data_IF_016588192712
#
_entry.id   IF_016588192712
#
_cell.length_a   1.000
_cell.length_b   1.000
_cell.length_c   1.000
_cell.angle_alpha   90.00
_cell.angle_beta   90.00
_cell.angle_gamma   90.00
#
_symmetry.space_group_name_H-M   'P 1'
#
loop_
_entity.id
_entity.type
_entity.pdbx_description
1 polymer ?
#
# COMPACT_ATOMS: atom_id res chain seq x y z
N UNK A 1 15.49 -22.69 11.10
CA UNK A 1 16.89 -22.35 10.13
C UNK A 1 17.19 -20.99 9.62
N UNK A 2 17.88 -19.87 10.47
CA UNK A 2 18.25 -18.54 10.05
C UNK A 2 19.75 -18.18 10.10
N UNK A 3 20.00 -17.74 8.70
CA UNK A 3 21.26 -17.50 8.77
C UNK A 3 21.89 -15.95 9.11
N UNK A 4 23.08 -16.37 10.10
CA UNK A 4 23.96 -15.42 10.83
C UNK A 4 22.71 -15.25 12.40
N UNK A 5 21.82 -16.16 12.30
CA UNK A 5 21.77 -15.86 13.89
C UNK A 5 21.73 -17.99 14.28
N UNK A 6 21.17 -18.96 13.55
CA UNK A 6 21.13 -20.18 13.99
C UNK A 6 21.93 -21.16 13.08
N UNK A 7 22.70 -20.73 12.19
CA UNK A 7 23.54 -20.58 11.36
C UNK A 7 24.66 -20.17 11.14
N UNK A 8 25.76 -20.20 10.46
CA UNK A 8 26.45 -19.11 10.17
C UNK A 8 26.44 -18.89 8.30
N UNK A 9 26.00 -20.41 7.56
CA UNK A 9 25.88 -20.04 6.04
C UNK A 9 24.77 -21.07 5.90
N UNK A 10 24.23 -21.30 4.51
CA UNK A 10 23.35 -21.87 4.34
C UNK A 10 23.93 -22.80 4.47
N UNK A 11 23.16 -24.53 4.87
CA UNK A 11 23.69 -25.91 4.49
C UNK A 11 23.58 -26.19 3.22
N UNK A 12 24.95 -26.51 2.73
CA UNK A 12 25.29 -27.02 1.21
C UNK A 12 25.46 -28.63 1.28
N UNK A 13 24.61 -28.83 0.42
CA UNK A 13 25.26 -30.47 0.20
C UNK A 13 26.30 -30.35 -0.88
N UNK A 14 26.97 -31.52 -0.23
CA UNK A 14 28.68 -31.57 -0.58
C UNK A 14 28.49 -32.16 -2.30
N UNK A 15 27.50 -32.71 -2.66
CA UNK A 15 26.90 -32.73 -4.06
C UNK A 15 26.92 -31.26 -5.17
N UNK A 16 26.32 -30.46 -4.15
CA UNK A 16 25.54 -29.06 -4.77
C UNK A 16 27.10 -28.74 -4.79
N UNK A 17 27.94 -28.72 -3.83
CA UNK A 17 29.44 -27.75 -4.12
C UNK A 17 30.60 -28.09 -4.97
N UNK A 18 30.60 -29.85 -5.30
CA UNK A 18 31.00 -30.10 -6.07
C UNK A 18 30.58 -30.10 -7.95
N UNK A 19 29.38 -30.01 -7.83
CA UNK A 19 28.75 -29.62 -9.29
C UNK A 19 29.11 -27.67 -9.17
N UNK A 20 28.90 -27.01 -8.73
CA UNK A 20 29.46 -25.63 -8.69
C UNK A 20 30.24 -25.21 -9.18
N UNK A 21 31.39 -26.20 -8.74
CA UNK A 21 32.52 -26.26 -8.88
C UNK A 21 33.28 -26.49 -10.14
N UNK A 22 32.30 -27.65 -10.92
CA UNK A 22 32.58 -28.37 -11.83
C UNK A 22 31.89 -27.47 -13.38
N UNK A 23 30.59 -26.82 -12.71
CA UNK A 23 30.11 -25.67 -14.31
C UNK A 23 31.48 -24.20 -14.27
N UNK A 24 31.55 -24.01 -12.80
CA UNK A 24 32.17 -22.62 -12.48
C UNK A 24 33.66 -23.10 -13.90
N UNK A 25 34.26 -24.11 -13.13
CA UNK A 25 35.32 -24.91 -14.10
C UNK A 25 35.62 -24.64 -15.56
N UNK A 26 34.09 -25.86 -16.13
CA UNK A 26 33.65 -25.48 -17.45
C UNK A 26 33.51 -24.21 -18.03
N UNK A 27 33.07 -23.00 -17.44
CA UNK A 27 32.04 -21.79 -18.16
C UNK A 27 33.82 -21.13 -17.82
N UNK A 28 34.64 -20.91 -17.04
CA UNK A 28 35.93 -20.62 -16.99
C UNK A 28 36.70 -21.24 -18.14
N UNK A 29 36.96 -21.81 -18.64
CA UNK A 29 37.57 -22.71 -19.68
C UNK A 29 36.68 -22.00 -20.85
N UNK A 30 35.58 -22.07 -20.80
CA UNK A 30 35.07 -21.78 -22.34
C UNK A 30 35.52 -20.03 -22.24
N UNK A 31 35.55 -19.38 -21.46
CA UNK A 31 35.55 -17.96 -21.80
C UNK A 31 37.14 -17.93 -22.20
N UNK A 32 38.05 -18.37 -20.97
CA UNK A 32 39.64 -18.19 -21.46
C UNK A 32 40.18 -18.89 -23.05
N UNK A 33 39.27 -19.62 -23.62
CA UNK A 33 39.60 -20.14 -25.15
C UNK A 33 38.90 -19.83 -26.07
N UNK A 34 38.28 -18.38 -25.93
CA UNK A 34 37.25 -17.70 -26.30
C UNK A 34 36.02 -18.44 -27.21
N UNK A 35 35.70 -19.03 -26.48
CA UNK A 35 34.04 -19.96 -26.84
C UNK A 35 33.07 -19.30 -26.05
N UNK A 36 33.16 -18.44 -25.64
CA UNK A 36 32.45 -17.89 -24.53
C UNK A 36 32.15 -16.29 -24.90
N UNK A 37 31.41 -15.22 -25.04
CA UNK A 37 31.90 -14.47 -24.98
C UNK A 37 30.77 -12.97 -24.26
N UNK A 38 29.43 -13.98 -23.74
CA UNK A 38 28.13 -13.37 -23.12
C UNK A 38 28.32 -13.28 -21.89
N UNK A 39 27.92 -12.21 -21.65
CA UNK A 39 27.95 -11.13 -20.30
C UNK A 39 26.74 -11.06 -19.41
N UNK A 40 26.58 -11.89 -18.37
CA UNK A 40 24.91 -11.66 -17.44
C UNK A 40 25.58 -12.83 -16.49
N UNK A 41 24.20 -12.80 -15.60
CA UNK A 41 24.20 -13.51 -14.83
C UNK A 41 23.12 -14.89 -14.97
N UNK A 42 23.83 -15.93 -14.86
CA UNK A 42 23.53 -17.34 -15.42
C UNK A 42 22.83 -18.33 -14.10
N UNK A 43 21.91 -19.07 -14.14
CA UNK A 43 21.21 -19.47 -12.64
C UNK A 43 21.27 -21.29 -13.54
N UNK A 44 21.49 -22.43 -12.57
CA UNK A 44 21.71 -23.95 -13.30
C UNK A 44 20.92 -24.46 -11.97
N UNK A 45 20.02 -24.66 -11.93
CA UNK A 45 19.25 -25.36 -10.91
C UNK A 45 18.85 -26.88 -11.73
N UNK A 46 19.17 -27.90 -11.00
CA UNK A 46 19.16 -29.25 -11.32
C UNK A 46 17.63 -29.60 -11.24
N UNK A 47 17.00 -29.44 -10.35
CA UNK A 47 15.91 -29.44 -10.25
C UNK A 47 14.73 -29.01 -11.44
N UNK A 48 15.32 -27.50 -12.02
CA UNK A 48 14.86 -27.31 -13.27
C UNK A 48 14.88 -28.39 -14.51
N UNK A 49 16.18 -28.64 -14.47
CA UNK A 49 16.86 -29.17 -15.70
C UNK A 49 16.27 -30.81 -15.70
N UNK A 50 16.14 -31.13 -14.62
CA UNK A 50 15.58 -32.47 -14.48
C UNK A 50 14.37 -32.80 -13.32
N UNK A 51 12.96 -32.44 -13.69
CA UNK A 51 12.15 -32.41 -12.82
C UNK A 51 10.92 -33.70 -13.65
N UNK A 52 10.25 -33.53 -12.45
CA UNK A 52 8.85 -34.46 -13.20
C UNK A 52 8.26 -33.30 -14.12
N UNK A 53 6.89 -33.61 -14.98
CA UNK A 53 6.44 -32.22 -15.68
C UNK A 53 5.27 -31.78 -14.79
N UNK A 54 5.12 -30.39 -14.71
CA UNK A 54 5.00 -29.67 -13.93
C UNK A 54 3.15 -30.30 -13.64
N UNK A 55 2.61 -30.49 -12.85
CA UNK A 55 1.15 -30.68 -12.64
C UNK A 55 0.36 -29.41 -13.22
N UNK A 56 -0.58 -29.13 -14.24
CA UNK A 56 -1.46 -27.66 -14.75
C UNK A 56 -1.69 -27.84 -13.51
N UNK A 57 -1.10 -26.37 -12.83
CA UNK A 57 -2.18 -25.63 -11.78
C UNK A 57 -3.34 -25.39 -12.71
N UNK A 58 -4.03 -25.70 -11.14
CA UNK A 58 -5.96 -25.06 -11.69
C UNK A 58 -6.46 -24.38 -11.40
N UNK A 59 -5.99 -23.02 -12.24
CA UNK A 59 -6.27 -21.65 -11.83
C UNK A 59 -6.87 -21.16 -12.47
N UNK A 60 -8.04 -21.15 -11.94
CA UNK A 60 -9.33 -20.45 -12.57
C UNK A 60 -8.99 -19.83 -12.71
N UNK A 61 -9.57 -18.99 -14.09
CA UNK A 61 -9.47 -17.61 -14.54
C UNK A 61 -9.73 -16.81 -13.64
N UNK A 62 -9.11 -15.50 -13.64
CA UNK A 62 -8.79 -14.64 -12.55
C UNK A 62 -9.43 -13.85 -13.55
N UNK A 63 -10.89 -12.93 -12.86
CA UNK A 63 -11.37 -11.96 -13.61
C UNK A 63 -10.80 -11.02 -14.05
N UNK A 64 -10.38 -10.51 -14.50
CA UNK A 64 -9.55 -9.23 -15.03
C UNK A 64 -10.59 -8.04 -14.60
N UNK A 65 -10.73 -7.06 -13.78
CA UNK A 65 -11.29 -6.06 -13.60
C UNK A 65 -10.42 -4.79 -13.77
N UNK A 66 -10.78 -4.71 -15.21
CA UNK A 66 -10.85 -3.22 -16.00
C UNK A 66 -11.04 -2.06 -15.70
N UNK A 67 -9.59 -1.05 -15.77
CA UNK A 67 -10.29 0.51 -15.25
C UNK A 67 -10.95 0.83 -15.86
N UNK A 68 -11.26 1.73 -15.14
CA UNK A 68 -13.05 2.77 -15.40
C UNK A 68 -12.98 3.34 -16.43
N UNK A 69 -13.59 3.40 -17.48
CA UNK A 69 -13.50 4.08 -18.60
C UNK A 69 -14.40 5.53 -18.55
N UNK A 70 -14.29 6.44 -19.15
CA UNK A 70 -14.94 7.84 -19.51
C UNK A 70 -16.08 7.92 -20.01
N UNK A 71 -16.42 7.03 -20.81
CA UNK A 71 -17.95 6.50 -21.43
C UNK A 71 -18.81 5.86 -20.37
N UNK A 72 -18.09 4.88 -19.42
CA UNK A 72 -19.29 4.38 -18.42
C UNK A 72 -19.40 5.65 -16.86
N UNK A 73 -18.68 6.35 -16.82
CA UNK A 73 -18.28 7.47 -15.94
C UNK A 73 -19.71 8.49 -16.23
N UNK A 74 -19.49 8.58 -17.83
CA UNK A 74 -20.30 9.56 -18.29
C UNK A 74 -22.01 8.36 -18.40
N UNK A 75 -21.99 7.51 -18.50
CA UNK A 75 -23.47 6.86 -18.34
C UNK A 75 -24.08 6.52 -17.47
N UNK A 76 -23.08 6.59 -16.66
CA UNK A 76 -23.67 6.62 -15.07
C UNK A 76 -23.97 7.69 -14.83
N UNK A 77 -23.49 8.35 -14.99
CA UNK A 77 -23.96 10.19 -14.47
C UNK A 77 -25.34 10.30 -15.26
N UNK A 78 -25.28 10.03 -16.53
CA UNK A 78 -26.86 10.08 -17.02
C UNK A 78 -27.55 9.48 -16.99
N UNK A 79 -27.36 8.17 -16.79
CA UNK A 79 -28.22 7.34 -15.68
C UNK A 79 -29.20 7.62 -14.27
N UNK A 80 -27.72 8.65 -13.64
CA UNK A 80 -28.34 8.91 -12.27
C UNK A 80 -27.92 10.08 -11.96
N UNK A 81 -28.76 11.18 -13.35
CA UNK A 81 -28.66 12.58 -13.06
C UNK A 81 -29.80 13.38 -11.79
N UNK A 82 -30.69 12.59 -11.38
CA UNK A 82 -31.46 12.86 -10.36
C UNK A 82 -30.73 12.97 -9.04
N UNK A 83 -30.03 11.94 -9.38
CA UNK A 83 -29.73 11.86 -7.91
C UNK A 83 -27.92 12.91 -7.29
N UNK A 84 -28.00 13.85 -8.34
CA UNK A 84 -26.98 15.46 -8.27
C UNK A 84 -27.90 16.61 -8.29
N UNK A 85 -27.95 17.62 -7.47
CA UNK A 85 -27.95 19.08 -7.29
C UNK A 85 -27.52 19.59 -8.67
N UNK A 86 -27.99 20.46 -9.43
CA UNK A 86 -27.56 21.47 -10.23
C UNK A 86 -26.87 22.16 -9.95
N UNK A 87 -25.55 22.15 -10.26
CA UNK A 87 -24.82 23.67 -9.85
C UNK A 87 -24.31 24.44 -10.87
N UNK A 88 -24.50 25.59 -10.53
CA UNK A 88 -24.39 26.89 -10.91
C UNK A 88 -22.71 27.37 -11.74
N UNK A 89 -21.98 26.88 -10.89
CA UNK A 89 -20.77 27.31 -10.75
C UNK A 89 -19.73 26.69 -11.17
N UNK A 90 -19.60 27.28 -12.25
CA UNK A 90 -17.70 26.43 -12.83
C UNK A 90 -16.50 26.73 -12.04
N UNK A 91 -15.91 25.78 -11.40
CA UNK A 91 -14.76 25.75 -10.79
C UNK A 91 -13.27 26.06 -12.14
N UNK A 92 -12.87 26.87 -11.86
CA UNK A 92 -11.91 27.50 -12.43
C UNK A 92 -10.91 26.23 -12.57
N UNK A 93 -10.62 26.08 -13.79
CA UNK A 93 -9.32 24.97 -14.34
C UNK A 93 -7.87 24.87 -13.70
N UNK A 94 -7.51 26.24 -13.47
CA UNK A 94 -6.45 25.81 -12.86
C UNK A 94 -6.70 25.24 -10.97
N UNK A 95 -7.56 25.80 -10.61
CA UNK A 95 -7.91 25.38 -8.93
C UNK A 95 -8.80 23.93 -8.91
N UNK A 96 -9.13 23.07 -10.14
CA UNK A 96 -9.84 22.08 -10.22
C UNK A 96 -8.34 21.22 -10.17
N UNK A 97 -7.37 21.62 -10.91
CA UNK A 97 -6.23 21.02 -11.32
C UNK A 97 -4.94 20.96 -9.83
N UNK A 98 -5.26 22.39 -9.39
CA UNK A 98 -4.59 21.94 -7.73
C UNK A 98 -5.42 20.84 -6.85
N UNK A 99 -6.76 20.75 -6.99
CA UNK A 99 -7.73 19.90 -6.44
C UNK A 99 -7.18 18.89 -6.84
N UNK A 100 -7.01 17.94 -7.76
CA UNK A 100 -6.80 16.77 -8.24
C UNK A 100 -5.71 16.41 -7.96
N UNK A 101 -4.47 17.15 -8.02
CA UNK A 101 -3.09 16.96 -7.75
C UNK A 101 -3.02 16.77 -6.03
N UNK A 102 -3.49 17.53 -5.10
CA UNK A 102 -3.64 17.36 -3.35
C UNK A 102 -4.61 16.34 -3.16
N UNK A 103 -5.76 15.79 -4.19
CA UNK A 103 -6.40 14.11 -3.70
C UNK A 103 -5.53 13.24 -4.10
N UNK A 104 -4.57 13.32 -5.24
CA UNK A 104 -3.91 11.91 -5.32
C UNK A 104 -2.14 11.95 -4.25
N UNK A 105 -2.05 12.83 -3.69
CA UNK A 105 -1.39 12.83 -2.15
C UNK A 105 -1.85 12.06 -1.60
N UNK A 106 -3.30 11.76 -1.14
CA UNK A 106 -3.49 11.31 -0.08
C UNK A 106 -2.86 9.76 -0.19
N UNK A 107 -3.13 9.50 1.44
CA UNK A 107 -2.50 7.93 1.63
C UNK A 107 -3.31 6.86 1.10
N UNK A 108 -2.85 6.15 0.59
CA UNK A 108 -3.65 4.45 0.37
C UNK A 108 -2.82 3.28 0.69
N UNK A 109 -3.91 2.29 1.16
CA UNK A 109 -3.31 0.81 1.62
C UNK A 109 -2.40 0.68 0.06
N UNK A 110 -1.04 -0.22 0.75
CA UNK A 110 -0.22 -0.28 -0.94
C UNK A 110 -0.18 1.06 -1.62
N UNK A 111 -0.41 1.80 -0.93
CA UNK A 111 0.11 3.07 -2.18
C UNK A 111 -1.11 2.69 -3.48
N UNK A 112 -1.65 2.01 -3.66
CA UNK A 112 -2.69 1.36 -4.45
C UNK A 112 -3.78 2.29 -5.51
N UNK A 113 -3.80 3.82 -4.54
CA UNK A 113 -4.24 5.00 -4.92
C UNK A 113 -5.73 4.81 -5.70
N UNK A 114 -7.13 4.65 -4.96
CA UNK A 114 -8.18 3.47 -5.52
C UNK A 114 -9.44 4.54 -5.90
N UNK A 115 -8.84 5.92 -6.18
CA UNK A 115 -9.51 6.75 -6.43
C UNK A 115 -9.85 7.10 -8.23
N UNK A 116 -10.62 7.63 -8.66
CA UNK A 116 -11.32 7.69 -10.22
C UNK A 116 -12.08 9.44 -10.23
N UNK A 117 -11.43 10.34 -10.57
CA UNK A 117 -12.32 11.84 -10.70
C UNK A 117 -12.80 11.71 -11.90
N UNK A 118 -14.16 12.59 -11.78
CA UNK A 118 -14.16 13.00 -13.23
C UNK A 118 -15.32 13.96 -12.94
N UNK A 119 -14.73 15.00 -13.82
CA UNK A 119 -15.48 16.18 -13.80
C UNK A 119 -16.25 16.84 -14.76
N UNK A 120 -17.89 16.99 -14.75
CA UNK A 120 -18.60 16.87 -15.29
C UNK A 120 -20.08 17.94 -14.84
N UNK A 121 -20.74 18.36 -15.97
CA UNK A 121 -21.94 19.64 -15.37
C UNK A 121 -21.71 20.45 -14.35
N UNK A 122 -20.25 21.15 -13.75
CA UNK A 122 -19.94 21.46 -12.89
C UNK A 122 -19.68 20.85 -11.73
N UNK A 123 -19.60 19.43 -11.65
CA UNK A 123 -19.55 18.51 -10.33
C UNK A 123 -18.61 18.01 -10.60
N UNK A 124 -17.89 17.61 -9.44
CA UNK A 124 -17.02 16.60 -9.43
C UNK A 124 -17.23 15.51 -8.78
N UNK A 125 -17.07 13.94 -9.53
CA UNK A 125 -17.79 13.23 -9.01
C UNK A 125 -16.40 12.39 -8.72
N UNK A 126 -16.81 11.97 -7.21
CA UNK A 126 -15.64 10.59 -6.90
C UNK A 126 -15.76 9.07 -7.20
N UNK A 127 -15.02 8.36 -7.92
CA UNK A 127 -15.51 6.93 -7.99
C UNK A 127 -14.37 5.76 -7.30
N UNK A 128 -14.85 4.77 -7.20
CA UNK A 128 -13.69 3.88 -6.43
C UNK A 128 -13.38 3.30 -7.64
N UNK A 129 -11.47 3.28 -7.92
CA UNK A 129 -11.43 2.91 -9.21
C UNK A 129 -11.08 1.29 -8.86
N UNK A 130 -11.89 0.06 -9.01
CA UNK A 130 -12.31 -1.16 -8.33
C UNK A 130 -10.89 -1.51 -9.28
N UNK A 131 -10.06 -1.65 -10.30
CA UNK A 131 -9.14 -1.86 -11.24
C UNK A 131 -7.77 -1.82 -10.31
N UNK A 132 -7.98 -0.83 -9.11
CA UNK A 132 -6.83 -0.25 -8.42
C UNK A 132 -6.89 -1.10 -6.75
N UNK A 133 -8.10 -1.23 -7.00
CA UNK A 133 -8.65 -1.62 -5.53
C UNK A 133 -8.57 -3.23 -5.08
N UNK A 134 -7.41 -4.18 -5.78
CA UNK A 134 -7.55 -5.46 -5.53
C UNK A 134 -6.43 -5.87 -4.79
N UNK A 135 -6.39 -5.14 -3.75
CA UNK A 135 -5.37 -5.61 -2.20
C UNK A 135 -5.90 -6.62 -1.39
N UNK A 136 -5.38 -7.81 -1.22
CA UNK A 136 -5.22 -8.90 -0.50
C UNK A 136 -5.74 -8.57 0.53
N UNK A 137 -5.20 -8.09 1.27
CA UNK A 137 -5.28 -7.16 2.46
C UNK A 137 -6.49 -6.12 2.47
N UNK A 138 -7.13 -5.78 1.77
CA UNK A 138 -8.64 -4.81 1.44
C UNK A 138 -9.76 -5.52 1.41
N UNK A 139 -10.16 -6.17 2.22
CA UNK A 139 -11.41 -7.21 2.35
C UNK A 139 -12.51 -5.66 2.70
N UNK A 140 -13.58 -6.10 1.36
CA UNK A 140 -14.60 -5.30 1.61
C UNK A 140 -14.05 -3.42 1.03
N UNK A 141 -13.13 -3.36 0.49
CA UNK A 141 -12.64 -2.04 0.64
C UNK A 141 -12.40 -1.29 1.56
N UNK A 142 -12.33 -1.81 2.64
CA UNK A 142 -12.22 -0.53 3.94
C UNK A 142 -10.97 0.06 4.03
N UNK A 143 -9.76 -0.31 3.33
CA UNK A 143 -8.65 0.38 3.63
C UNK A 143 -8.65 1.65 2.22
N UNK A 144 -9.35 0.85 1.26
CA UNK A 144 -9.87 1.83 0.08
C UNK A 144 -10.60 2.89 0.70
N UNK A 145 -12.01 2.85 1.33
CA UNK A 145 -12.46 3.86 1.87
C UNK A 145 -12.21 4.89 2.64
N UNK A 146 -10.82 4.28 3.57
CA UNK A 146 -9.96 5.49 4.24
C UNK A 146 -9.24 6.14 3.65
N UNK A 147 -8.59 5.94 2.30
CA UNK A 147 -7.87 6.58 1.60
C UNK A 147 -8.84 7.64 0.49
N UNK A 148 -9.71 7.05 0.07
CA UNK A 148 -11.16 7.80 -0.37
C UNK A 148 -11.15 9.35 0.41
N UNK A 149 -11.51 9.05 1.94
CA UNK A 149 -11.75 9.85 2.81
C UNK A 149 -10.56 10.77 2.98
N UNK A 150 -9.37 10.21 2.83
CA UNK A 150 -8.42 10.78 3.10
C UNK A 150 -8.21 12.08 1.98
N UNK A 151 -8.59 11.21 0.68
CA UNK A 151 -8.52 12.28 -0.91
C UNK A 151 -9.45 13.56 -0.67
N UNK A 152 -11.07 13.06 0.20
CA UNK A 152 -11.43 13.97 0.40
C UNK A 152 -11.41 15.16 0.88
N UNK A 153 -10.94 15.05 1.88
CA UNK A 153 -10.33 15.93 2.94
C UNK A 153 -9.02 16.51 2.13
N UNK A 154 -7.85 16.34 1.14
CA UNK A 154 -7.63 16.65 0.90
C UNK A 154 -8.21 17.97 -0.61
N UNK A 155 -9.24 17.28 -0.63
CA UNK A 155 -10.15 18.31 -1.90
C UNK A 155 -10.30 19.15 -1.05
N UNK A 156 -11.40 18.93 0.28
CA UNK A 156 -11.49 20.08 0.97
C UNK A 156 -10.82 21.02 1.10
N UNK A 157 -9.21 21.08 2.25
CA UNK A 157 -8.52 22.03 2.35
C UNK A 157 -7.64 22.73 1.02
N UNK A 158 -7.46 22.04 -0.28
CA UNK A 158 -6.97 22.83 -1.21
C UNK A 158 -8.20 23.81 -1.59
N UNK A 159 -9.31 23.61 -1.85
CA UNK A 159 -10.41 24.29 -2.28
C UNK A 159 -10.40 25.47 -1.77
N UNK A 160 -10.40 25.10 -0.14
CA UNK A 160 -10.42 26.46 0.81
C UNK A 160 -9.46 27.18 0.97
N UNK A 161 -8.13 26.98 0.58
CA UNK A 161 -6.65 27.51 0.12
C UNK A 161 -6.88 28.51 -1.21
N UNK A 162 -7.87 28.09 -1.74
CA UNK A 162 -8.18 28.96 -2.95
C UNK A 162 -9.26 29.71 -2.84
N UNK A 163 -9.92 30.02 -1.44
CA UNK A 163 -11.13 30.78 -1.41
C UNK A 163 -12.55 30.23 -2.07
N UNK A 164 -12.74 29.08 -2.17
CA UNK A 164 -13.35 28.15 -2.93
C UNK A 164 -13.73 27.18 -1.76
N UNK A 165 -15.20 26.59 -0.84
CA UNK A 165 -15.66 25.99 -0.34
C UNK A 165 -16.30 24.79 -1.65
N UNK A 166 -15.49 23.61 -1.24
CA UNK A 166 -15.73 22.43 -1.48
C UNK A 166 -17.17 21.77 -0.68
N UNK A 167 -18.33 22.05 -0.52
CA UNK A 167 -19.31 20.82 -0.36
C UNK A 167 -19.80 19.74 -0.88
N UNK A 168 -19.17 18.50 -0.05
CA UNK A 168 -19.41 17.40 -0.57
C UNK A 168 -20.29 16.56 -0.02
N UNK A 169 -21.22 15.28 -1.06
CA UNK A 169 -21.89 14.60 -0.54
C UNK A 169 -21.88 13.07 -0.92
N UNK A 170 -21.75 12.28 0.41
CA UNK A 170 -21.26 10.75 0.09
C UNK A 170 -23.11 9.97 -0.49
N UNK A 171 -22.57 9.18 -1.34
CA UNK A 171 -23.27 8.29 -1.97
C UNK A 171 -23.52 6.93 -1.62
N UNK A 172 -23.86 7.02 -0.47
CA UNK A 172 -23.68 5.04 -0.01
C UNK A 172 -24.92 4.43 -0.80
N UNK A 173 -25.90 4.91 -1.51
CA UNK A 173 -26.56 4.13 -2.23
C UNK A 173 -26.08 3.58 -3.71
N UNK A 174 -24.87 4.16 -4.02
CA UNK A 174 -23.89 3.82 -5.20
C UNK A 174 -23.00 2.74 -5.15
N UNK A 175 -22.44 2.73 -3.93
CA UNK A 175 -21.40 1.97 -3.51
C UNK A 175 -21.02 0.60 -3.57
N UNK A 176 -20.26 0.18 -4.43
CA UNK A 176 -19.02 0.50 -3.98
C UNK A 176 -18.30 1.28 -5.65
N UNK A 177 -19.50 1.74 -6.18
CA UNK A 177 -18.81 1.87 -7.44
C UNK A 177 -18.73 4.08 -7.52
N UNK A 178 -19.52 4.12 -7.00
CA UNK A 178 -19.80 6.07 -6.58
C UNK A 178 -19.58 6.18 -5.34
N UNK A 179 -18.37 7.06 -5.06
CA UNK A 179 -18.37 7.45 -3.53
C UNK A 179 -19.18 9.22 -3.31
N UNK A 180 -18.53 9.44 -3.99
CA UNK A 180 -18.97 11.20 -3.58
C UNK A 180 -19.43 11.92 -4.36
N UNK A 181 -20.01 13.02 -4.65
CA UNK A 181 -19.67 14.25 -5.52
C UNK A 181 -19.23 15.38 -4.59
N UNK A 182 -18.87 16.27 -5.37
CA UNK A 182 -18.90 17.94 -5.19
C UNK A 182 -19.30 18.93 -5.96
N UNK A 183 -19.54 20.10 -5.41
CA UNK A 183 -20.43 21.14 -6.13
C UNK A 183 -19.72 22.58 -4.91
N UNK A 184 -19.08 23.29 -5.41
CA UNK A 184 -18.10 24.30 -5.85
C UNK A 184 -18.94 25.76 -4.91
N UNK A 185 -18.62 26.63 -4.01
CA UNK A 185 -19.23 28.05 -3.37
C UNK A 185 -17.70 28.98 -3.88
N UNK A 186 -17.64 30.16 -4.29
CA UNK A 186 -16.71 30.82 -4.81
C UNK A 186 -17.19 31.90 -3.01
N UNK A 187 -15.80 32.57 -3.21
CA UNK A 187 -15.59 33.61 -1.99
C UNK A 187 -15.55 33.14 -0.66
N UNK A 188 -14.84 31.82 -0.37
CA UNK A 188 -14.67 31.14 0.70
C UNK A 188 -13.78 31.49 1.69
N UNK A 189 -13.88 32.09 2.98
CA UNK A 189 -13.09 32.55 4.00
C UNK A 189 -12.44 31.04 4.58
N UNK A 190 -11.16 31.01 4.30
CA UNK A 190 -10.56 29.83 4.81
C UNK A 190 -9.92 30.08 6.91
N UNK A 191 -9.90 29.26 7.28
CA UNK A 191 -9.70 29.40 8.47
C UNK A 191 -8.11 29.60 8.47
N UNK A 192 -7.81 29.77 9.54
CA UNK A 192 -6.04 29.31 9.93
C UNK A 192 -5.94 28.41 10.10
N UNK A 193 -6.38 26.88 10.60
CA UNK A 193 -6.26 25.63 10.74
C UNK A 193 -6.76 24.78 9.14
N UNK A 194 -7.34 25.48 8.58
CA UNK A 194 -7.67 25.06 6.94
C UNK A 194 -6.28 25.39 6.36
N UNK A 195 -5.52 26.31 6.11
CA UNK A 195 -4.58 27.17 5.62
C UNK A 195 -3.07 26.26 5.91
N UNK A 196 -3.14 25.92 7.14
CA UNK A 196 -1.90 25.05 7.79
C UNK A 196 -1.84 23.92 7.17
N UNK A 197 -3.41 23.20 7.10
CA UNK A 197 -3.45 21.46 7.20
C UNK A 197 -3.15 21.58 5.29
N UNK A 198 -3.49 22.48 4.62
CA UNK A 198 -3.43 22.66 3.05
C UNK A 198 -1.89 22.10 2.66
N UNK A 199 -0.86 23.41 3.55
CA UNK A 199 0.29 23.34 3.49
C UNK A 199 0.89 22.09 3.77
N UNK A 200 0.31 21.22 4.60
CA UNK A 200 0.99 20.00 4.85
C UNK A 200 0.62 18.48 3.96
N UNK A 201 0.16 18.78 3.29
CA UNK A 201 -0.28 17.80 2.19
C UNK A 201 0.81 16.91 1.53
N UNK A 202 1.73 18.52 0.94
CA UNK A 202 2.78 18.34 0.25
C UNK A 202 4.29 17.78 0.80
N UNK A 203 4.06 17.95 2.55
CA UNK A 203 5.12 17.66 3.02
C UNK A 203 5.09 16.50 4.02
N UNK A 204 3.45 15.99 4.13
CA UNK A 204 3.37 14.23 4.61
C UNK A 204 3.99 13.28 3.80
N UNK A 205 4.27 12.39 4.63
CA UNK A 205 5.01 11.12 4.48
C UNK A 205 4.52 9.93 5.24
N UNK A 206 4.57 8.84 5.15
CA UNK A 206 4.37 7.46 5.99
C UNK A 206 5.92 7.26 6.29
N UNK A 207 6.42 8.24 7.69
CA UNK A 207 7.52 7.38 8.09
C UNK A 207 7.57 6.26 8.93
N UNK A 208 8.00 5.39 8.13
CA UNK A 208 9.19 3.99 9.01
C UNK A 208 10.27 3.52 9.54
N UNK A 209 10.66 5.15 9.90
CA UNK A 209 12.09 4.70 10.70
C UNK A 209 11.47 4.31 12.11
N UNK A 210 12.51 2.96 12.88
CA UNK A 210 12.68 2.90 13.79
C UNK A 210 13.33 4.01 14.57
N UNK A 211 12.72 4.93 15.85
CA UNK A 211 13.28 5.91 16.53
C UNK A 211 13.38 5.41 17.65
N UNK A 212 14.21 5.39 18.73
CA UNK A 212 14.24 5.54 20.17
C UNK A 212 12.74 5.83 21.02
N UNK A 213 12.57 4.91 21.60
CA UNK A 213 11.09 5.21 22.42
C UNK A 213 11.38 6.28 23.29
N UNK A 214 10.57 7.40 22.96
CA UNK A 214 10.40 8.60 24.02
C UNK A 214 8.44 8.27 24.25
N UNK A 215 8.10 8.80 25.52
CA UNK A 215 6.78 9.38 25.81
C UNK A 215 5.97 10.15 25.37
N UNK A 216 4.90 9.83 24.49
CA UNK A 216 4.14 11.08 23.99
C UNK A 216 3.31 11.73 24.68
N UNK A 217 3.63 13.07 25.11
CA UNK A 217 3.03 13.88 26.02
C UNK A 217 1.43 14.14 26.05
N UNK A 218 1.35 13.80 27.28
CA UNK A 218 -0.49 14.10 27.10
C UNK A 218 -0.76 15.06 26.48
N UNK A 219 -0.53 16.12 26.73
CA UNK A 219 -0.75 17.44 25.78
C UNK A 219 -1.13 17.10 24.01
N UNK A 220 -0.12 16.11 23.68
CA UNK A 220 -0.62 16.34 22.39
C UNK A 220 -0.99 14.51 22.16
N UNK A 221 -1.86 14.09 23.04
CA UNK A 221 -2.55 12.92 22.73
C UNK A 221 -4.10 13.29 22.97
N UNK A 222 -4.19 14.35 24.00
CA UNK A 222 -5.25 15.09 24.36
C UNK A 222 -5.54 16.12 22.65
N UNK A 223 -4.59 16.81 22.24
CA UNK A 223 -4.85 17.52 21.18
C UNK A 223 -5.00 16.71 19.89
N UNK A 224 -4.31 15.74 19.73
CA UNK A 224 -5.23 14.21 18.55
C UNK A 224 -6.38 14.43 18.81
N UNK A 225 -6.71 13.57 20.21
CA UNK A 225 -7.77 12.94 20.81
C UNK A 225 -9.04 14.09 20.38
N UNK A 226 -8.79 15.27 20.43
CA UNK A 226 -9.92 16.78 20.62
C UNK A 226 -10.00 16.66 18.85
N UNK A 227 -9.13 16.35 18.14
CA UNK A 227 -9.35 16.15 16.72
C UNK A 227 -10.19 15.26 16.47
N UNK A 228 -10.01 14.34 16.86
CA UNK A 228 -10.75 13.24 15.97
C UNK A 228 -12.46 13.26 16.81
N UNK A 229 -12.45 14.18 17.48
CA UNK A 229 -14.28 14.24 18.27
C UNK A 229 -14.79 14.85 16.92
N UNK A 230 -13.75 15.85 16.58
CA UNK A 230 -14.58 16.96 15.64
C UNK A 230 -15.74 16.05 14.49
N UNK A 231 -15.14 14.72 14.18
CA UNK A 231 -15.42 13.79 13.27
C UNK A 231 -16.61 12.89 14.30
N UNK A 232 -18.13 13.41 14.04
CA UNK A 232 -19.45 12.50 14.70
C UNK A 232 -19.25 11.36 14.52
N UNK A 233 -18.93 10.55 16.40
CA UNK A 233 -18.62 9.26 15.93
C UNK A 233 -17.40 8.44 16.63
N UNK A 234 -16.88 8.98 15.65
CA UNK A 234 -15.12 8.52 15.33
C UNK A 234 -14.47 9.01 17.05
N UNK A 235 -13.97 7.54 17.31
CA UNK A 235 -13.59 7.12 18.69
C UNK A 235 -11.40 7.33 18.47
N UNK A 236 -10.76 7.85 18.81
CA UNK A 236 -9.59 7.47 19.20
C UNK A 236 -9.01 6.62 20.91
N UNK A 237 -8.55 5.67 20.65
CA UNK A 237 -7.84 4.70 22.21
C UNK A 237 -6.39 4.49 21.33
N UNK A 238 -5.80 5.09 22.63
CA UNK A 238 -4.04 4.93 22.66
C UNK A 238 -3.83 3.80 23.66
N UNK A 239 -2.79 3.35 23.09
CA UNK A 239 -2.01 1.95 23.70
C UNK A 239 -0.95 2.66 23.77
N UNK A 240 -0.14 3.19 25.15
CA UNK A 240 1.03 2.99 25.56
C UNK A 240 1.27 1.86 26.28
N UNK A 241 0.93 1.02 26.80
CA UNK A 241 1.42 -0.35 27.52
C UNK A 241 2.26 -0.99 27.00
N UNK A 242 3.23 -1.29 27.57
CA UNK A 242 4.24 -1.85 26.98
C UNK A 242 4.12 -3.40 26.58
N UNK A 243 3.19 -3.69 27.59
CA UNK A 243 3.12 -5.02 26.98
C UNK A 243 1.97 -5.61 26.71
N UNK A 244 1.10 -5.06 26.58
CA UNK A 244 -0.16 -4.70 25.48
C UNK A 244 0.41 -4.28 24.06
N UNK A 245 1.34 -3.42 23.91
CA UNK A 245 2.37 -2.71 22.70
C UNK A 245 3.01 -4.25 22.34
N UNK A 246 3.77 -5.27 23.22
CA UNK A 246 4.06 -6.75 22.65
C UNK A 246 2.97 -7.51 21.97
N UNK A 247 2.00 -7.69 22.83
CA UNK A 247 1.04 -8.36 22.52
C UNK A 247 0.70 -8.00 20.59
N UNK A 248 -0.29 -6.81 20.72
CA UNK A 248 -0.20 -6.16 19.66
C UNK A 248 1.14 -6.75 18.62
N UNK A 249 2.12 -6.32 18.89
CA UNK A 249 3.07 -6.89 17.85
C UNK A 249 3.58 -7.85 17.69
N UNK A 250 3.35 -8.92 18.68
CA UNK A 250 2.93 -10.31 18.59
C UNK A 250 1.72 -10.47 17.57
N UNK A 251 0.88 -10.37 17.47
CA UNK A 251 -0.42 -10.21 16.78
C UNK A 251 0.03 -9.92 15.01
N UNK A 252 0.30 -8.52 15.19
CA UNK A 252 0.94 -8.10 13.72
C UNK A 252 1.81 -8.94 13.39
N UNK A 253 2.82 -9.50 13.89
CA UNK A 253 3.66 -9.93 13.22
C UNK A 253 3.46 -11.74 12.96
N UNK A 254 2.38 -12.18 13.70
CA UNK A 254 1.85 -13.65 13.02
C UNK A 254 1.14 -13.18 11.94
N UNK A 255 0.56 -12.11 11.67
CA UNK A 255 -0.47 -11.58 10.46
C UNK A 255 0.54 -11.28 9.49
N UNK A 256 1.71 -10.13 9.60
CA UNK A 256 2.68 -10.32 7.89
C UNK A 256 3.32 -11.76 7.66
N UNK A 257 3.43 -12.89 8.70
CA UNK A 257 3.88 -14.21 8.63
C UNK A 257 3.08 -14.93 7.44
N UNK A 258 1.62 -14.80 7.30
CA UNK A 258 0.38 -15.57 7.47
C UNK A 258 0.64 -14.90 5.91
N UNK A 259 0.82 -13.61 5.96
CA UNK A 259 0.81 -12.96 4.27
C UNK A 259 1.88 -13.58 3.44
N UNK A 260 2.94 -14.08 3.83
CA UNK A 260 3.69 -14.78 2.66
C UNK A 260 3.49 -16.18 2.80
N UNK A 261 2.90 -17.04 3.44
CA UNK A 261 2.75 -18.50 3.30
C UNK A 261 1.19 -18.69 2.55
N UNK A 262 0.10 -17.75 2.66
CA UNK A 262 -1.12 -17.43 1.84
C UNK A 262 -0.88 -16.97 0.65
N UNK A 263 -1.09 -18.25 -0.48
CA UNK A 263 -0.17 -18.28 -1.81
C UNK A 263 -0.78 -16.70 -2.25
N UNK A 264 -2.21 -16.36 -2.18
CA UNK A 264 -3.11 -15.29 -2.99
C UNK A 264 -2.56 -13.90 -2.32
N UNK A 265 -2.28 -14.36 -1.37
CA UNK A 265 -1.35 -12.84 -0.12
C UNK A 265 -0.27 -12.45 -0.47
N UNK A 266 0.78 -13.48 -0.97
CA UNK A 266 2.12 -13.21 -1.91
C UNK A 266 2.24 -13.19 -2.71
N UNK A 267 1.34 -13.55 -3.21
CA UNK A 267 1.02 -13.11 -4.99
C UNK A 267 0.96 -11.97 -4.85
N UNK A 268 -0.34 -11.79 -4.07
CA UNK A 268 -0.42 -9.92 -3.96
C UNK A 268 0.76 -8.89 -3.18
N UNK A 269 1.30 -9.41 -2.69
CA UNK A 269 2.68 -8.35 -2.30
C UNK A 269 3.60 -8.54 -3.30
N UNK A 270 3.95 -9.53 -3.71
CA UNK A 270 4.95 -9.37 -5.17
C UNK A 270 4.84 -8.72 -5.87
N UNK A 271 3.36 -8.68 -6.23
CA UNK A 271 3.28 -8.85 -8.06
C UNK A 271 2.23 -6.86 -8.03
N UNK A 272 1.53 -7.00 -6.82
CA UNK A 272 0.68 -5.55 -6.52
C UNK A 272 1.34 -4.69 -5.77
N UNK A 273 1.12 -5.00 -4.84
CA UNK A 273 2.33 -3.85 -3.30
C UNK A 273 3.59 -3.09 -3.83
N UNK A 274 4.40 -4.20 -3.59
CA UNK A 274 6.28 -4.23 -4.20
C UNK A 274 6.67 -3.75 -5.25
N UNK A 275 7.04 -2.82 -5.47
CA UNK A 275 8.38 -2.01 -6.19
C UNK A 275 9.45 -2.35 -5.81
N UNK A 276 9.79 -3.36 -6.52
CA UNK A 276 11.64 -4.13 -6.11
C UNK A 276 12.29 -3.22 -6.71
N UNK A 277 12.90 -2.42 -7.35
CA UNK A 277 13.74 -1.66 -7.85
C UNK A 277 12.92 -0.22 -7.90
N UNK A 278 13.89 0.94 -7.82
CA UNK A 278 14.03 2.30 -7.78
C UNK A 278 13.17 3.00 -9.26
N UNK A 279 13.32 2.15 -10.21
CA UNK A 279 12.88 2.50 -10.92
C UNK A 279 11.63 1.54 -11.62
N UNK A 280 11.13 0.66 -11.16
CA UNK A 280 9.80 -0.05 -11.08
C UNK A 280 8.67 1.08 -10.41
N UNK A 281 9.26 1.43 -9.27
CA UNK A 281 8.73 2.70 -8.46
C UNK A 281 8.33 4.06 -9.24
N UNK A 282 9.45 4.82 -10.13
CA UNK A 282 9.29 5.84 -10.85
C UNK A 282 8.27 5.60 -11.99
N UNK A 283 8.84 4.47 -12.70
CA UNK A 283 7.87 4.06 -14.18
C UNK A 283 6.34 3.77 -13.53
N UNK A 284 5.95 3.33 -12.44
CA UNK A 284 4.44 2.61 -12.31
C UNK A 284 3.88 3.88 -11.37
N UNK A 285 4.61 5.02 -10.63
CA UNK A 285 3.84 5.84 -9.88
C UNK A 285 2.86 5.32 -8.81
N UNK A 286 2.92 4.27 -8.62
CA UNK A 286 2.40 3.60 -7.13
C UNK A 286 3.32 2.43 -6.68
N UNK A 287 2.14 1.68 -5.62
CA UNK A 287 3.20 0.58 -4.77
C UNK A 287 3.95 1.20 -3.96
N UNK A 288 4.62 0.32 -3.13
CA UNK A 288 5.35 0.83 -2.12
C UNK A 288 7.34 -0.18 -2.74
N UNK A 289 7.78 1.38 -2.86
CA UNK A 289 9.86 0.90 -3.40
C UNK A 289 9.82 0.44 -1.66
N UNK A 290 10.95 -0.50 -2.05
CA UNK A 290 11.24 -1.05 -0.84
C UNK A 290 12.22 -0.20 -0.79
N UNK A 291 12.80 0.41 -1.31
CA UNK A 291 14.12 1.64 -0.35
C UNK A 291 13.19 2.86 0.17
N UNK A 292 12.03 2.61 0.23
CA UNK A 292 11.23 3.45 1.40
C UNK A 292 10.88 3.01 2.47
N UNK A 293 10.99 1.87 2.37
CA UNK A 293 10.92 0.67 3.70
C UNK A 293 11.55 0.97 4.74
N UNK A 294 12.80 2.17 4.55
CA UNK A 294 13.91 2.49 5.73
C UNK A 294 14.56 0.71 5.91
N UNK A 295 14.92 -0.22 5.20
CA UNK A 295 15.36 -1.18 5.84
C UNK A 295 16.81 -1.55 5.50
N UNK A 296 17.45 -1.86 6.45
CA UNK A 296 18.81 -2.27 6.02
C UNK A 296 19.50 -3.10 4.95
N UNK A 297 20.61 -2.85 4.81
CA UNK A 297 21.04 -3.71 3.55
C UNK A 297 20.97 -5.10 3.57
N UNK A 298 20.42 -5.54 4.68
CA UNK A 298 20.65 -7.23 4.88
C UNK A 298 19.01 -7.22 4.91
N UNK A 299 18.11 -6.77 5.05
CA UNK A 299 17.10 -6.81 5.34
C UNK A 299 16.22 -6.58 3.77
N UNK A 300 16.98 -5.79 3.14
CA UNK A 300 16.71 -5.63 1.31
C UNK A 300 16.85 -7.19 0.65
N UNK A 301 18.22 -7.47 1.01
CA UNK A 301 18.34 -8.78 0.88
C UNK A 301 17.19 -9.75 1.19
N UNK A 302 17.03 -10.15 2.40
CA UNK A 302 16.40 -10.77 2.76
C UNK A 302 15.09 -10.96 2.06
N UNK A 303 14.13 -9.56 2.26
CA UNK A 303 13.28 -9.68 1.21
C UNK A 303 12.88 -9.74 0.45
N UNK A 304 13.89 -9.49 -0.72
CA UNK A 304 14.18 -10.08 -1.76
C UNK A 304 13.96 -11.64 -2.29
N UNK A 305 14.12 -12.40 -1.19
CA UNK A 305 14.14 -14.05 -1.24
C UNK A 305 12.54 -14.18 -1.23
N UNK A 306 11.78 -13.23 -0.45
CA UNK A 306 10.14 -13.61 -0.59
C UNK A 306 9.93 -13.45 -2.25
N UNK A 307 10.77 -12.86 -3.52
CA UNK A 307 9.91 -13.03 -5.05
C UNK A 307 9.87 -14.62 -5.26
N UNK A 308 11.05 -15.46 -4.37
CA UNK A 308 11.29 -17.17 -4.94
C UNK A 308 10.17 -18.19 -3.76
N UNK A 309 9.08 -18.26 -5.09
CA UNK A 309 7.88 -18.71 -3.96
C UNK A 309 8.92 -20.73 -3.73
N UNK A 310 9.68 -20.90 -4.39
CA UNK A 310 10.09 -22.17 -4.01
C UNK A 310 10.58 -21.91 -2.30
N UNK A 311 11.68 -21.07 -2.31
CA UNK A 311 12.06 -20.28 -1.21
C UNK A 311 11.08 -20.38 -0.18
N UNK A 312 10.10 -19.88 -0.39
CA UNK A 312 8.82 -19.44 0.72
C UNK A 312 8.13 -20.72 1.39
N UNK A 313 7.84 -21.47 0.83
CA UNK A 313 7.05 -22.47 0.19
C UNK A 313 8.39 -23.49 1.48
N UNK A 314 9.77 -23.67 1.23
CA UNK A 314 10.51 -24.58 2.58
C UNK A 314 10.59 -23.63 3.09
N UNK A 315 10.30 -22.48 3.62
CA UNK A 315 10.32 -22.29 4.68
C UNK A 315 9.20 -21.93 5.80
N UNK A 316 8.10 -22.58 4.62
CA UNK A 316 6.46 -22.99 5.58
C UNK A 316 6.44 -24.35 6.04
N UNK A 317 7.38 -24.85 5.09
CA UNK A 317 7.30 -26.81 5.38
C UNK A 317 8.35 -26.90 6.74
N UNK A 318 9.79 -26.05 7.04
CA UNK A 318 10.32 -26.25 7.93
C UNK A 318 9.95 -25.49 9.53
N UNK A 319 8.63 -24.80 9.64
CA UNK A 319 8.48 -24.07 10.49
C UNK A 319 9.38 -22.74 10.63
N UNK A 320 10.08 -22.14 9.49
CA UNK A 320 10.72 -20.68 9.22
C UNK A 320 10.30 -19.75 9.38
N UNK A 321 11.40 -18.83 9.04
CA UNK A 321 10.69 -17.73 8.59
C UNK A 321 10.92 -16.34 9.78
N UNK A 322 10.46 -17.10 10.88
CA UNK A 322 10.77 -16.12 12.11
C UNK A 322 11.28 -14.76 12.10
N UNK A 323 13.41 -14.84 11.02
CA UNK A 323 13.17 -13.71 10.54
C UNK A 323 12.62 -12.63 10.47
N UNK A 324 11.60 -12.59 9.39
CA UNK A 324 10.76 -11.64 8.88
C UNK A 324 9.65 -11.20 10.32
N UNK A 325 9.85 -11.48 11.13
CA UNK A 325 8.78 -11.13 12.00
C UNK A 325 9.35 -10.12 12.77
N UNK A 326 10.89 -9.97 12.52
CA UNK A 326 11.77 -8.71 12.98
C UNK A 326 11.40 -7.59 12.93
N UNK A 327 11.09 -7.25 12.29
CA UNK A 327 11.36 -5.79 11.53
C UNK A 327 9.77 -5.03 12.14
N UNK A 328 8.76 -5.96 11.81
CA UNK A 328 7.79 -5.46 11.78
C UNK A 328 7.43 -5.31 13.48
N UNK A 329 8.17 -6.41 14.25
CA UNK A 329 8.05 -6.49 15.97
C UNK A 329 8.96 -5.50 16.71
N UNK A 330 10.01 -4.66 16.17
CA UNK A 330 10.53 -3.56 16.53
C UNK A 330 9.89 -2.36 16.00
N UNK A 331 8.72 -2.08 14.82
CA UNK A 331 8.55 -1.00 14.56
C UNK A 331 7.24 -0.99 15.67
N UNK A 332 6.43 -1.81 16.10
CA UNK A 332 5.52 -1.67 17.36
C UNK A 332 6.57 -1.33 18.56
N UNK A 333 7.36 -2.34 19.23
CA UNK A 333 8.21 -1.76 20.14
C UNK A 333 8.82 -0.80 20.41
N UNK A 334 9.18 -0.18 19.47
CA UNK A 334 9.87 1.25 19.46
C UNK A 334 8.76 2.17 19.35
N UNK A 335 7.23 2.10 19.14
CA UNK A 335 6.86 3.06 19.38
C UNK A 335 6.57 3.53 20.58
N UNK A 336 6.37 4.96 20.88
CA UNK A 336 6.00 6.09 21.89
C UNK A 336 4.11 5.08 21.92
N UNK A 337 3.40 5.39 21.13
CA UNK A 337 2.65 5.11 21.21
C UNK A 337 1.50 4.65 20.33
N UNK A 338 0.33 3.88 20.65
CA UNK A 338 -0.42 3.45 18.97
C UNK A 338 -1.40 4.03 19.22
N UNK A 339 -2.12 4.81 18.38
CA UNK A 339 -3.20 5.34 18.39
C UNK A 339 -4.25 4.54 16.83
N UNK A 340 -5.58 3.88 17.66
CA UNK A 340 -6.35 3.15 17.44
C UNK A 340 -7.87 4.47 17.02
N UNK A 341 -7.54 4.74 15.73
CA UNK A 341 -9.20 5.46 15.22
C UNK A 341 -10.39 4.55 15.08
N UNK A 342 -11.36 4.60 15.47
CA UNK A 342 -12.88 3.66 15.24
C UNK A 342 -13.41 4.29 14.69
N UNK A 343 -14.69 4.06 13.92
CA UNK A 343 -15.87 4.76 13.62
C UNK A 343 -16.63 3.16 13.98
N UNK A 344 -18.76 4.22 14.24
CA UNK A 344 -19.67 3.19 14.62
C UNK A 344 -19.73 2.42 13.35
N UNK A 345 -19.96 1.03 13.92
CA UNK A 345 -20.40 0.06 12.58
C UNK A 345 -21.16 0.86 11.79
N UNK A 346 -21.04 1.28 10.54
CA UNK A 346 -21.65 1.65 9.41
C UNK A 346 -22.73 0.74 8.71
N UNK A 347 -23.74 1.54 8.39
CA UNK A 347 -24.28 0.09 7.49
C UNK A 347 -24.06 0.34 5.62
N UNK A 348 -22.94 -0.13 5.81
CA UNK A 348 -22.40 -0.61 4.35
C UNK A 348 -23.37 -2.41 3.53
N UNK A 349 -23.86 -1.83 3.10
CA UNK A 349 -24.61 -3.03 3.05
C UNK A 349 -24.25 -4.22 2.05
#
# INVERSE_FOLDING_TARGET
>A
IEIMASISTWPQLASAVTYGGGITADLSRKILLGNLSVSGRFFIDMDELISDPEKPKNIAPQKEIKSLETAELDSFIKTNNLAFDKVEYQLPTEILNAIIEAAGKAPSGGNNQPWRFHYKNNILHLFLEQSAAQAYLDPLYISSYSSLGAAIENIVLVAAENNVKANYTLTPQFVPKHIAWFSFTPNYNANKIELNLAKQISLRHTNRKTTPKEDLPQAEQDKLSNLVTEVSGAKITWLTDVDKIKALANIATVTDLQRMFITEAHEDFITREMRWNPEDAIKQEDGIGIHTLDLGHNDQVGIRLLKDTKAVNFLQDIDGGSAFKRLTSQQFIASSAIGLITMPKGNIA
#
